data_IF_022149196913
#
_entry.id   IF_022149196913
#
_cell.length_a   1.000
_cell.length_b   1.000
_cell.length_c   1.000
_cell.angle_alpha   90.00
_cell.angle_beta   90.00
_cell.angle_gamma   90.00
#
_symmetry.space_group_name_H-M   'P 1'
#
loop_
_entity.id
_entity.type
_entity.pdbx_description
1 polymer ?
#
# COMPACT_ATOMS: atom_id res chain seq x y z
N UNK A 1 -8.62 -22.11 -18.09
CA UNK A 1 -8.98 -21.12 -17.49
C UNK A 1 -7.80 -20.22 -17.51
N UNK A 2 -6.85 -19.85 -18.52
CA UNK A 2 -6.00 -18.77 -18.01
C UNK A 2 -6.02 -17.67 -17.64
N UNK A 3 -5.91 -17.38 -16.56
CA UNK A 3 -6.10 -15.84 -16.18
C UNK A 3 -5.27 -15.00 -16.69
N UNK A 4 -5.63 -13.82 -17.32
CA UNK A 4 -4.85 -12.68 -18.25
C UNK A 4 -4.23 -11.79 -17.07
N UNK A 5 -2.81 -11.75 -17.76
CA UNK A 5 -2.46 -10.25 -16.91
C UNK A 5 -3.25 -9.21 -17.21
N UNK A 6 -3.53 -8.29 -15.88
CA UNK A 6 -4.03 -7.17 -16.12
C UNK A 6 -2.82 -5.83 -17.23
N UNK A 7 -3.75 -5.20 -17.19
CA UNK A 7 -2.80 -3.93 -17.84
C UNK A 7 -1.51 -3.36 -16.31
N UNK A 8 -2.12 -3.54 -15.45
CA UNK A 8 -0.84 -2.78 -14.38
C UNK A 8 0.17 -4.07 -14.08
N UNK A 9 -0.09 -5.23 -13.89
CA UNK A 9 1.36 -6.24 -13.91
C UNK A 9 1.83 -5.86 -15.58
N UNK A 10 1.39 -5.90 -16.64
CA UNK A 10 2.35 -5.83 -17.92
C UNK A 10 2.91 -4.12 -18.11
N UNK A 11 2.25 -3.06 -17.50
CA UNK A 11 2.87 -2.51 -17.28
C UNK A 11 4.42 -2.19 -16.11
N UNK A 12 4.18 -2.88 -15.09
CA UNK A 12 4.92 -2.89 -14.00
C UNK A 12 6.25 -4.20 -14.50
N UNK A 13 5.67 -4.86 -15.20
CA UNK A 13 6.59 -5.89 -16.21
C UNK A 13 7.31 -4.85 -17.05
N UNK A 14 6.76 -4.06 -17.70
CA UNK A 14 7.90 -3.24 -18.88
C UNK A 14 8.62 -2.54 -17.73
N UNK A 15 8.34 -1.89 -16.91
CA UNK A 15 9.34 -0.98 -16.16
C UNK A 15 9.94 -1.46 -15.14
N UNK A 16 10.22 -2.96 -15.10
CA UNK A 16 10.73 -3.46 -13.97
C UNK A 16 10.88 -4.02 -12.72
N UNK A 17 9.41 -3.28 -12.34
CA UNK A 17 8.79 -3.12 -10.74
C UNK A 17 8.43 -4.38 -10.15
N UNK A 18 7.81 -5.95 -11.13
CA UNK A 18 7.48 -6.86 -10.89
C UNK A 18 8.20 -7.83 -10.07
N UNK A 19 8.38 -8.51 -9.07
CA UNK A 19 8.96 -9.85 -8.40
C UNK A 19 9.48 -10.77 -9.40
N UNK A 20 10.70 -11.67 -9.25
CA UNK A 20 10.73 -12.70 -9.77
C UNK A 20 9.84 -13.56 -10.40
N UNK A 21 9.06 -14.00 -9.57
CA UNK A 21 8.24 -14.93 -9.63
C UNK A 21 7.10 -14.35 -10.61
N UNK A 22 6.47 -13.58 -10.28
CA UNK A 22 5.46 -12.78 -11.15
C UNK A 22 6.02 -12.02 -12.49
N UNK A 23 7.47 -12.09 -12.81
CA UNK A 23 7.96 -11.54 -14.07
C UNK A 23 8.13 -12.88 -14.99
N UNK A 24 8.35 -14.43 -14.28
CA UNK A 24 8.38 -15.46 -14.92
C UNK A 24 7.23 -15.76 -15.14
N UNK A 25 6.02 -15.44 -14.44
CA UNK A 25 4.76 -15.77 -15.20
C UNK A 25 4.27 -14.99 -16.35
N UNK A 26 4.18 -13.67 -16.43
CA UNK A 26 4.23 -12.86 -17.19
C UNK A 26 4.37 -12.65 -18.51
N UNK A 27 6.38 -13.24 -18.70
CA UNK A 27 7.12 -13.96 -19.74
C UNK A 27 6.46 -14.47 -19.97
N UNK A 28 6.28 -15.69 -19.42
CA UNK A 28 5.82 -17.20 -19.75
C UNK A 28 4.61 -16.62 -20.77
N UNK A 29 3.64 -15.72 -19.70
CA UNK A 29 2.26 -15.59 -20.60
C UNK A 29 2.21 -14.79 -21.70
N UNK A 30 3.70 -13.71 -22.07
CA UNK A 30 3.69 -13.32 -23.49
C UNK A 30 3.98 -14.17 -24.40
N UNK A 31 4.51 -15.10 -24.42
CA UNK A 31 5.12 -16.19 -25.28
C UNK A 31 4.00 -17.01 -26.03
N UNK A 32 3.05 -17.33 -25.09
CA UNK A 32 1.81 -18.35 -25.58
C UNK A 32 0.63 -17.00 -25.96
N UNK A 33 0.78 -15.77 -25.47
CA UNK A 33 -0.87 -15.07 -25.35
C UNK A 33 -0.59 -13.84 -26.60
N UNK A 34 -1.20 -14.14 -27.64
CA UNK A 34 -1.04 -13.11 -28.93
C UNK A 34 -2.04 -11.74 -28.37
N UNK A 35 -3.21 -12.00 -27.49
CA UNK A 35 -3.73 -10.74 -27.03
C UNK A 35 -2.89 -9.87 -26.08
N UNK A 36 -2.25 -10.17 -25.11
CA UNK A 36 -1.77 -9.73 -24.17
C UNK A 36 -0.14 -9.45 -25.04
N UNK A 37 0.51 -10.09 -25.98
CA UNK A 37 1.43 -9.62 -26.13
C UNK A 37 0.89 -7.91 -27.42
N UNK A 38 -0.07 -7.83 -27.77
CA UNK A 38 -0.20 -6.59 -28.74
C UNK A 38 -0.34 -5.77 -27.70
N UNK A 39 -1.14 -5.87 -26.57
CA UNK A 39 -1.37 -4.84 -25.58
C UNK A 39 0.11 -4.78 -24.90
N UNK A 40 0.99 -4.87 -24.17
CA UNK A 40 1.91 -5.06 -23.89
C UNK A 40 3.16 -4.29 -25.20
N UNK A 41 2.88 -4.61 -26.73
CA UNK A 41 3.65 -3.71 -27.89
C UNK A 41 2.79 -2.13 -27.64
N UNK A 42 1.66 -2.23 -27.31
CA UNK A 42 1.04 -0.85 -27.36
C UNK A 42 1.75 -0.22 -26.07
N UNK A 43 2.04 -0.61 -25.05
CA UNK A 43 2.53 0.12 -23.93
C UNK A 43 4.01 0.42 -24.40
N UNK A 44 4.69 -0.46 -24.61
CA UNK A 44 6.49 -0.31 -25.53
C UNK A 44 6.23 1.19 -25.85
N UNK A 45 5.23 0.76 -27.11
CA UNK A 45 5.13 2.43 -27.94
C UNK A 45 4.92 3.48 -27.43
N UNK A 46 4.04 3.34 -26.36
CA UNK A 46 3.42 4.89 -25.56
C UNK A 46 4.81 4.96 -25.06
N UNK A 47 5.47 4.35 -24.24
CA UNK A 47 6.56 4.68 -23.43
C UNK A 47 8.02 5.00 -24.24
N UNK A 48 8.19 4.48 -25.63
CA UNK A 48 8.97 5.15 -26.76
C UNK A 48 8.86 6.33 -27.13
N UNK A 49 7.49 6.78 -27.38
CA UNK A 49 6.94 8.13 -27.83
C UNK A 49 6.86 9.08 -26.89
N UNK A 50 7.02 8.75 -25.31
CA UNK A 50 7.39 9.90 -24.10
C UNK A 50 8.62 9.76 -23.94
N UNK A 51 9.51 8.80 -24.34
CA UNK A 51 11.19 9.16 -23.80
C UNK A 51 11.55 10.00 -25.33
N UNK A 52 10.96 9.92 -26.43
CA UNK A 52 11.47 10.90 -27.68
C UNK A 52 10.86 12.55 -27.39
N UNK A 53 9.90 12.71 -26.45
CA UNK A 53 9.40 14.08 -26.26
C UNK A 53 11.32 14.69 -26.02
N UNK A 54 11.33 16.27 -26.24
CA UNK A 54 12.47 17.02 -26.19
C UNK A 54 12.26 17.35 -24.38
N UNK A 55 13.88 16.84 -24.11
CA UNK A 55 13.83 17.15 -22.71
C UNK A 55 13.81 18.16 -22.07
N UNK A 56 12.38 18.75 -21.28
CA UNK A 56 12.55 19.94 -20.80
C UNK A 56 13.95 19.95 -19.99
N UNK A 57 14.91 21.13 -20.00
CA UNK A 57 16.27 20.87 -19.37
C UNK A 57 15.19 22.17 -17.91
N UNK A 58 15.22 21.57 -16.77
CA UNK A 58 14.71 22.50 -15.42
C UNK A 58 16.08 23.92 -15.66
N UNK A 59 15.13 25.09 -15.57
CA UNK A 59 16.10 25.91 -15.58
C UNK A 59 16.25 26.02 -14.34
N UNK A 60 16.15 24.90 -12.99
CA UNK A 60 16.85 24.95 -12.24
C UNK A 60 18.36 24.30 -11.96
N UNK A 61 19.30 24.60 -11.36
CA UNK A 61 20.47 23.74 -11.39
C UNK A 61 20.05 22.80 -9.94
N UNK A 62 19.76 21.76 -10.46
CA UNK A 62 19.06 20.68 -9.41
C UNK A 62 20.52 20.40 -8.11
N UNK A 63 21.29 20.05 -8.84
CA UNK A 63 22.49 19.68 -8.30
C UNK A 63 23.11 20.46 -7.15
N UNK A 64 22.73 21.96 -7.85
CA UNK A 64 23.02 23.18 -6.66
C UNK A 64 22.04 23.40 -5.93
N UNK A 65 20.75 22.61 -6.01
CA UNK A 65 19.70 22.83 -4.88
C UNK A 65 20.20 21.94 -4.09
N UNK A 66 20.62 20.27 -4.58
CA UNK A 66 20.73 19.16 -3.46
C UNK A 66 22.04 19.59 -2.87
N UNK A 67 23.09 19.95 -3.51
CA UNK A 67 24.27 20.65 -2.31
C UNK A 67 23.78 22.00 -1.14
N UNK A 68 22.68 21.91 -1.39
CA UNK A 68 21.91 23.32 -0.25
C UNK A 68 21.21 22.24 0.94
N UNK A 69 21.26 21.21 0.75
CA UNK A 69 20.37 20.61 1.49
C UNK A 69 20.56 19.93 2.67
N UNK A 70 20.41 20.00 4.09
CA UNK A 70 21.32 19.92 4.60
C UNK A 70 21.27 18.36 5.17
N UNK A 71 23.11 17.68 5.20
CA UNK A 71 22.91 16.29 5.41
C UNK A 71 21.90 15.69 6.52
N UNK A 72 21.67 14.83 5.98
CA UNK A 72 20.85 14.06 7.25
C UNK A 72 21.59 13.92 8.24
N UNK A 73 20.99 14.43 9.78
CA UNK A 73 22.78 14.84 10.72
C UNK A 73 21.47 13.51 11.63
N UNK A 74 22.70 12.63 11.68
CA UNK A 74 22.35 11.25 12.35
C UNK A 74 21.75 11.98 14.03
N UNK A 75 20.17 12.04 13.99
CA UNK A 75 19.91 11.54 15.12
C UNK A 75 20.35 10.78 16.41
N UNK A 76 21.10 10.88 16.97
CA UNK A 76 21.80 10.17 18.66
C UNK A 76 20.91 10.33 19.05
N UNK A 77 20.02 9.01 19.47
CA UNK A 77 19.07 9.11 20.48
C UNK A 77 19.53 9.64 22.06
N UNK A 78 19.56 10.82 22.42
CA UNK A 78 20.26 11.30 23.42
C UNK A 78 19.23 10.39 24.56
N UNK A 79 19.95 9.34 25.22
CA UNK A 79 19.61 8.78 26.40
C UNK A 79 20.01 9.32 27.28
N UNK A 80 18.86 9.57 28.30
CA UNK A 80 19.05 10.11 29.26
C UNK A 80 19.79 8.84 30.49
N UNK A 81 21.03 9.87 30.88
CA UNK A 81 21.22 9.33 31.88
C UNK A 81 20.61 8.29 32.85
N UNK A 82 20.03 8.58 33.54
CA UNK A 82 18.59 8.33 34.74
C UNK A 82 18.16 6.64 33.61
N UNK A 83 18.16 6.55 32.71
CA UNK A 83 17.68 4.99 31.87
C UNK A 83 18.93 4.10 32.46
N UNK A 84 20.09 4.52 32.58
CA UNK A 84 20.97 3.34 33.13
C UNK A 84 21.47 3.48 34.20
N UNK A 85 20.07 3.52 34.98
CA UNK A 85 20.42 3.25 36.98
C UNK A 85 19.25 2.52 37.10
N UNK A 86 17.87 2.10 36.07
CA UNK A 86 16.46 1.52 36.38
C UNK A 86 16.07 0.58 35.57
N UNK A 87 17.10 -0.74 35.29
CA UNK A 87 16.88 -1.95 34.77
C UNK A 87 16.38 -2.94 35.86
N UNK A 88 16.39 -2.71 37.28
CA UNK A 88 15.75 -3.31 38.36
C UNK A 88 14.01 -2.87 38.58
N UNK A 89 13.93 -1.72 38.46
CA UNK A 89 12.78 -1.12 39.45
C UNK A 89 11.63 -1.42 38.21
N UNK A 90 11.65 -1.85 37.06
CA UNK A 90 10.53 -1.33 35.77
C UNK A 90 9.73 -2.34 35.97
N UNK A 91 10.41 -3.99 35.95
CA UNK A 91 9.96 -5.41 35.93
C UNK A 91 8.76 -5.49 37.46
N UNK A 92 8.85 -4.90 38.49
CA UNK A 92 7.79 -5.27 39.34
C UNK A 92 6.66 -4.89 39.01
N UNK A 93 6.69 -2.97 38.71
CA UNK A 93 5.82 -2.04 38.62
C UNK A 93 4.94 -2.59 37.42
N UNK A 94 5.70 -3.05 36.60
CA UNK A 94 4.73 -3.56 35.13
C UNK A 94 3.83 -4.78 35.34
N UNK A 95 4.40 -5.47 36.05
CA UNK A 95 3.82 -7.14 36.74
C UNK A 95 2.60 -6.49 37.72
N UNK A 96 2.83 -5.05 38.71
CA UNK A 96 1.74 -4.78 39.52
C UNK A 96 0.74 -4.01 38.77
N UNK A 97 0.97 -3.42 37.95
CA UNK A 97 -0.19 -2.14 36.96
C UNK A 97 -0.77 -3.36 35.92
N UNK A 98 0.01 -4.48 35.48
CA UNK A 98 -0.42 -5.75 34.64
C UNK A 98 -2.06 -6.24 35.15
N UNK A 99 -1.56 -6.74 36.70
CA UNK A 99 -2.54 -7.50 37.43
C UNK A 99 -3.48 -6.56 37.31
N UNK A 100 -3.44 -5.24 37.91
CA UNK A 100 -4.64 -4.07 38.40
C UNK A 100 -5.06 -4.20 37.38
N UNK A 101 -4.48 -3.99 36.31
CA UNK A 101 -5.43 -3.40 34.71
C UNK A 101 -6.04 -4.87 34.50
N UNK A 102 -5.49 -6.07 34.56
CA UNK A 102 -5.67 -7.12 34.12
C UNK A 102 -7.22 -7.62 34.73
N UNK A 103 -7.22 -7.27 35.86
CA UNK A 103 -7.78 -7.71 37.15
C UNK A 103 -9.30 -6.65 36.81
N UNK A 104 -9.01 -5.54 36.66
CA UNK A 104 -10.23 -4.28 36.51
C UNK A 104 -11.05 -4.73 35.37
N UNK A 105 -10.30 -5.36 34.01
CA UNK A 105 -11.10 -5.56 33.01
C UNK A 105 -11.89 -6.87 32.90
N UNK A 106 -11.64 -7.89 33.85
CA UNK A 106 -12.24 -9.16 34.32
C UNK A 106 -13.53 -8.46 35.05
N UNK A 107 -14.24 -7.43 33.71
CA UNK A 107 -15.90 -7.77 33.76
C UNK A 107 -16.47 -8.97 33.42
N UNK A 108 -17.04 -10.33 33.76
CA UNK A 108 -17.73 -10.87 33.09
C UNK A 108 -18.70 -9.97 30.95
N UNK A 109 -17.96 -10.23 30.29
CA UNK A 109 -18.27 -9.38 29.04
C UNK A 109 -19.97 -10.62 28.71
N UNK A 110 -20.66 -9.52 29.65
CA UNK A 110 -22.00 -9.67 28.61
C UNK A 110 -21.84 -9.56 27.17
N UNK A 111 -21.91 -10.66 26.53
CA UNK A 111 -22.29 -10.49 24.84
C UNK A 111 -22.80 -9.37 24.21
N UNK A 112 -21.91 -8.47 23.54
CA UNK A 112 -22.58 -8.01 22.83
C UNK A 112 -23.35 -7.82 21.44
N UNK A 113 -24.56 -7.77 21.26
CA UNK A 113 -25.10 -8.35 20.45
C UNK A 113 -24.33 -8.15 18.71
N UNK A 114 -23.95 -8.99 17.92
CA UNK A 114 -23.46 -9.02 16.42
C UNK A 114 -23.10 -7.95 15.39
N UNK A 115 -22.39 -7.25 15.84
CA UNK A 115 -22.36 -5.77 14.62
C UNK A 115 -22.89 -5.65 13.41
N UNK A 116 -23.97 -4.77 13.10
CA UNK A 116 -24.72 -4.72 11.84
C UNK A 116 -23.66 -4.39 10.60
N UNK A 117 -23.95 -4.75 9.45
CA UNK A 117 -23.03 -4.79 8.62
C UNK A 117 -22.88 -3.75 7.74
N UNK A 118 -23.06 -2.46 8.47
CA UNK A 118 -22.96 -1.51 7.98
C UNK A 118 -21.59 -0.38 8.47
N UNK A 119 -21.12 -1.18 8.93
CA UNK A 119 -19.63 -0.78 9.94
C UNK A 119 -18.22 -0.96 8.72
N UNK A 120 -18.82 -1.95 7.93
CA UNK A 120 -18.06 -2.34 7.21
C UNK A 120 -18.14 -1.94 5.89
N UNK A 121 -18.95 -0.91 5.52
CA UNK A 121 -19.60 -0.35 4.01
C UNK A 121 -18.56 1.06 3.92
N UNK A 122 -17.46 1.22 4.78
CA UNK A 122 -16.51 2.52 4.73
C UNK A 122 -15.31 1.96 4.21
N UNK A 123 -15.02 0.15 4.24
CA UNK A 123 -14.40 -0.65 3.53
C UNK A 123 -14.56 -1.02 2.02
N UNK A 124 -15.35 -0.69 1.58
CA UNK A 124 -15.97 -1.36 0.43
C UNK A 124 -15.24 -0.53 -0.45
N UNK A 125 -15.20 -1.24 -2.10
CA UNK A 125 -14.35 -0.68 -3.05
C UNK A 125 -15.08 0.70 -3.78
N UNK A 126 -15.26 1.69 -2.87
CA UNK A 126 -16.26 2.92 -3.52
C UNK A 126 -15.13 3.96 -3.35
N UNK A 127 -14.56 4.28 -4.70
CA UNK A 127 -13.74 5.40 -4.74
C UNK A 127 -14.01 6.80 -3.85
N UNK A 128 -13.80 7.46 -3.47
CA UNK A 128 -14.12 8.53 -2.67
C UNK A 128 -14.21 9.37 -3.68
N UNK A 129 -15.55 9.88 -4.43
CA UNK A 129 -16.29 10.64 -4.99
C UNK A 129 -17.75 10.29 -6.14
N UNK A 130 -18.15 8.76 -6.11
CA UNK A 130 -19.52 8.23 -6.20
C UNK A 130 -20.96 9.18 -5.14
N UNK A 131 -21.29 10.41 -5.70
CA UNK A 131 -22.51 10.69 -5.33
C UNK A 131 -23.53 9.73 -6.43
N UNK A 132 -23.90 9.08 -5.76
CA UNK A 132 -25.22 7.80 -5.49
C UNK A 132 -26.05 8.40 -4.75
N UNK A 133 -27.44 8.85 -5.98
CA UNK A 133 -28.75 9.33 -5.18
C UNK A 133 -29.57 8.44 -3.99
N UNK A 134 -29.32 7.01 -3.74
CA UNK A 134 -29.61 6.12 -3.06
C UNK A 134 -28.35 5.23 -2.83
N UNK A 135 -28.15 4.72 -1.47
CA UNK A 135 -27.33 3.30 -1.77
C UNK A 135 -27.44 1.82 -2.54
N UNK A 136 -28.91 1.84 -2.83
CA UNK A 136 -29.48 0.59 -3.30
C UNK A 136 -29.33 0.69 -4.14
N UNK A 137 -28.96 2.00 -5.06
CA UNK A 137 -28.82 1.50 -6.42
C UNK A 137 -26.81 1.50 -6.88
N UNK A 138 -26.17 1.57 -5.82
CA UNK A 138 -24.81 1.74 -6.39
C UNK A 138 -24.22 -0.16 -6.56
N UNK A 139 -25.54 -1.43 -5.44
CA UNK A 139 -25.23 -2.84 -5.67
C UNK A 139 -25.34 -3.45 -6.89
N UNK A 140 -26.47 -2.84 -7.63
CA UNK A 140 -27.14 -3.39 -8.87
C UNK A 140 -25.96 -3.71 -10.13
N UNK A 141 -25.22 -4.46 -9.56
CA UNK A 141 -23.91 -5.19 -10.66
C UNK A 141 -24.64 -6.68 -10.76
N UNK A 142 -25.44 -6.73 -12.46
CA UNK A 142 -25.53 -7.84 -13.09
C UNK A 142 -25.70 -9.39 -12.12
N UNK A 143 -26.56 -9.79 -11.95
CA UNK A 143 -27.13 -11.25 -11.82
C UNK A 143 -28.15 -11.35 -13.47
N UNK A 144 -27.50 -11.17 -14.43
CA UNK A 144 -28.79 -11.47 -15.39
C UNK A 144 -27.73 -12.30 -16.69
N UNK A 145 -27.98 -13.60 -16.38
CA UNK A 145 -27.45 -14.83 -17.24
C UNK A 145 -26.48 -14.52 -18.21
#
# INVERSE_FOLDING_TARGET
MTEHPDIQQLSAHLDTELDTSSTAAVSQHLLSCPQCQRRYRQLQRLSRDLQQLPSLQPELDIDALLDRLPAPQPQQPATPRWRRLAPGLSAAAALILGLWIGGSLYSPISTPPAPGLSALAILGSAPPGALCRQPELCYLHGSLQ
#
